data_IF_822148195399
#
_entry.id   IF_822148195399
#
_cell.length_a   1.000
_cell.length_b   1.000
_cell.length_c   1.000
_cell.angle_alpha   90.00
_cell.angle_beta   90.00
_cell.angle_gamma   90.00
#
_symmetry.space_group_name_H-M   'P 1'
#
loop_
_entity.id
_entity.type
_entity.pdbx_description
1 polymer ?
#
# COMPACT_ATOMS: atom_id res chain seq x y z
N UNK A 1 27.03 -29.74 -6.73
CA UNK A 1 26.40 -30.37 -4.93
C UNK A 1 26.15 -29.26 -4.51
N UNK A 2 25.46 -27.33 -4.30
CA UNK A 2 26.39 -26.21 -3.98
C UNK A 2 25.49 -26.42 -2.66
N UNK A 3 26.07 -27.03 -1.42
CA UNK A 3 24.72 -27.00 -0.56
C UNK A 3 24.88 -25.44 0.00
N UNK A 4 23.31 -24.66 -0.39
CA UNK A 4 22.86 -23.73 -0.06
C UNK A 4 23.06 -23.95 1.83
N UNK A 5 23.76 -23.08 2.79
CA UNK A 5 23.89 -23.24 3.97
C UNK A 5 22.70 -22.37 3.95
N UNK A 6 21.49 -22.87 4.75
CA UNK A 6 20.08 -22.61 5.32
C UNK A 6 19.96 -21.79 6.26
N UNK A 7 20.41 -20.41 6.06
CA UNK A 7 20.19 -19.19 7.14
C UNK A 7 18.29 -19.00 7.33
N UNK A 8 18.71 -19.47 8.83
CA UNK A 8 17.49 -20.00 9.32
C UNK A 8 16.54 -18.40 8.65
N UNK A 9 14.77 -18.29 9.43
CA UNK A 9 14.11 -17.38 9.06
C UNK A 9 15.09 -16.51 9.75
N UNK A 10 15.22 -15.16 8.62
CA UNK A 10 15.48 -14.19 9.58
C UNK A 10 14.48 -13.58 10.76
N UNK A 11 14.89 -12.84 11.99
CA UNK A 11 14.30 -12.07 12.62
C UNK A 11 13.79 -11.22 12.16
N UNK A 12 12.38 -10.79 11.27
CA UNK A 12 11.76 -10.45 10.33
C UNK A 12 10.79 -9.23 11.38
N UNK A 13 10.95 -9.63 12.62
CA UNK A 13 10.22 -8.47 13.28
C UNK A 13 10.50 -6.98 13.75
N UNK A 14 11.60 -6.92 13.40
CA UNK A 14 12.22 -5.66 13.39
C UNK A 14 12.34 -4.54 12.37
N UNK A 15 11.61 -5.68 11.19
CA UNK A 15 11.61 -5.00 9.69
C UNK A 15 10.04 -4.79 9.20
N UNK A 16 9.46 -5.15 10.30
CA UNK A 16 7.74 -5.37 9.68
C UNK A 16 6.58 -4.69 10.60
N UNK A 17 6.92 -3.26 10.65
CA UNK A 17 5.72 -2.45 11.77
C UNK A 17 4.19 -2.78 10.83
N UNK A 18 3.74 -3.29 10.22
CA UNK A 18 2.70 -3.55 9.34
C UNK A 18 1.85 -4.68 9.12
N UNK A 19 0.99 -5.23 9.42
CA UNK A 19 0.17 -6.13 9.42
C UNK A 19 0.32 -7.07 8.02
N UNK A 20 0.21 -5.77 6.74
CA UNK A 20 -0.13 -6.36 5.62
C UNK A 20 1.42 -7.27 5.00
N UNK A 21 2.56 -7.00 5.72
CA UNK A 21 3.25 -7.62 5.48
C UNK A 21 3.49 -8.90 5.94
N UNK A 22 3.03 -8.99 6.94
CA UNK A 22 2.88 -10.73 7.68
C UNK A 22 1.99 -11.68 7.06
N UNK A 23 1.19 -10.91 6.45
CA UNK A 23 0.30 -12.09 5.33
C UNK A 23 1.23 -12.56 3.77
N UNK A 24 2.05 -11.43 3.86
CA UNK A 24 2.66 -11.97 2.83
C UNK A 24 4.00 -12.77 3.34
N UNK A 25 4.88 -12.52 3.81
CA UNK A 25 5.32 -13.32 4.51
C UNK A 25 5.01 -14.82 5.09
N UNK A 26 4.07 -14.59 5.26
CA UNK A 26 3.71 -16.57 5.51
C UNK A 26 3.38 -17.46 4.42
N UNK A 27 2.86 -16.78 3.28
CA UNK A 27 3.11 -16.97 1.92
C UNK A 27 4.11 -17.47 1.17
N UNK A 28 5.07 -16.09 1.54
CA UNK A 28 6.42 -16.41 0.78
C UNK A 28 7.60 -17.43 1.48
N UNK A 29 7.07 -17.58 3.20
CA UNK A 29 7.66 -18.68 3.83
C UNK A 29 7.26 -20.44 3.53
N UNK A 30 6.70 -20.48 2.57
CA UNK A 30 6.37 -22.33 2.09
C UNK A 30 7.91 -21.96 0.93
N UNK A 31 8.55 -22.91 1.08
CA UNK A 31 9.49 -23.02 0.29
C UNK A 31 8.71 -24.22 -1.08
N UNK A 32 9.55 -23.74 -2.45
CA UNK A 32 9.07 -24.14 -3.68
C UNK A 32 7.57 -23.72 -3.95
N UNK A 33 7.27 -22.40 -4.39
CA UNK A 33 6.20 -22.09 -4.37
C UNK A 33 6.59 -20.63 -5.61
N UNK A 34 5.62 -20.80 -6.61
CA UNK A 34 5.76 -19.66 -7.46
C UNK A 34 5.14 -18.76 -7.43
N UNK A 35 5.09 -17.80 -6.83
CA UNK A 35 4.70 -16.29 -6.51
C UNK A 35 4.90 -15.36 -7.84
N UNK A 36 3.00 -14.98 -8.04
CA UNK A 36 2.58 -14.00 -9.28
C UNK A 36 2.20 -12.74 -8.54
N UNK A 37 2.95 -11.66 -8.75
CA UNK A 37 3.06 -10.59 -8.78
C UNK A 37 2.43 -9.49 -10.05
N UNK A 38 1.04 -9.01 -9.81
CA UNK A 38 0.36 -7.92 -10.68
C UNK A 38 0.82 -6.57 -9.92
N UNK A 39 1.63 -5.90 -10.74
CA UNK A 39 1.62 -3.97 -9.58
C UNK A 39 1.59 -3.05 -11.07
N UNK A 40 1.36 -2.20 -10.58
CA UNK A 40 1.28 -0.52 -11.45
C UNK A 40 2.75 -0.37 -11.73
N UNK A 41 2.06 1.22 -11.85
CA UNK A 41 3.62 2.22 -12.31
C UNK A 41 4.57 2.09 -11.04
N UNK A 42 5.02 1.16 -10.39
CA UNK A 42 5.99 1.39 -9.32
C UNK A 42 7.50 0.46 -9.46
N UNK A 43 8.31 1.05 -10.01
CA UNK A 43 9.74 0.39 -10.47
C UNK A 43 10.07 -0.54 -9.26
N UNK A 44 10.47 0.19 -8.22
CA UNK A 44 10.98 -0.04 -6.72
C UNK A 44 10.64 -1.49 -6.57
N UNK A 45 9.31 -1.96 -7.14
CA UNK A 45 8.32 -3.29 -6.71
C UNK A 45 9.07 -3.83 -6.96
N UNK A 46 9.87 -4.51 -8.04
CA UNK A 46 10.74 -5.01 -9.17
C UNK A 46 11.51 -5.77 -8.21
N UNK A 47 12.48 -4.86 -7.80
CA UNK A 47 13.36 -5.15 -7.07
C UNK A 47 13.00 -5.94 -5.52
N UNK A 48 11.72 -5.21 -4.94
CA UNK A 48 11.21 -5.40 -3.41
C UNK A 48 11.03 -7.15 -3.35
N UNK A 49 10.22 -7.46 -4.81
CA UNK A 49 9.68 -8.71 -4.95
C UNK A 49 10.41 -9.73 -4.90
N UNK A 50 11.48 -9.25 -5.83
CA UNK A 50 12.27 -10.00 -6.25
C UNK A 50 13.47 -10.88 -4.98
N UNK A 51 14.04 -9.65 -4.22
CA UNK A 51 14.65 -9.50 -3.18
C UNK A 51 13.64 -10.60 -2.03
N UNK A 52 12.53 -10.20 -1.81
CA UNK A 52 11.55 -11.00 -0.49
C UNK A 52 11.50 -12.65 -1.48
N UNK A 53 11.19 -12.68 -2.63
CA UNK A 53 11.05 -14.34 -3.35
C UNK A 53 12.44 -15.19 -3.16
N UNK A 54 13.44 -14.38 -3.44
CA UNK A 54 14.59 -15.16 -3.21
C UNK A 54 14.84 -15.40 -1.94
N UNK A 55 14.81 -14.56 -0.87
CA UNK A 55 15.11 -14.63 0.36
C UNK A 55 14.23 -15.62 0.89
N UNK A 56 13.12 -15.87 0.65
CA UNK A 56 12.11 -16.85 0.84
C UNK A 56 12.12 -18.23 0.45
N UNK A 57 13.45 -18.36 -0.88
CA UNK A 57 13.23 -19.54 -1.28
C UNK A 57 12.13 -19.99 -2.78
N UNK A 58 11.76 -18.39 -2.87
CA UNK A 58 10.42 -18.80 -4.61
C UNK A 58 10.69 -17.97 -5.91
N UNK A 59 10.22 -18.89 -6.40
CA UNK A 59 10.29 -18.34 -7.48
C UNK A 59 9.59 -17.01 -7.90
N UNK A 60 9.90 -16.32 -8.82
CA UNK A 60 8.80 -14.87 -8.62
C UNK A 60 8.50 -14.57 -10.41
N UNK A 61 7.14 -14.68 -10.85
CA UNK A 61 6.81 -14.25 -11.82
C UNK A 61 6.03 -12.68 -11.96
N UNK A 62 6.71 -11.57 -12.13
CA UNK A 62 5.89 -10.46 -12.41
C UNK A 62 5.27 -10.28 -13.41
N UNK A 63 4.09 -9.13 -13.44
CA UNK A 63 3.42 -8.51 -14.32
C UNK A 63 3.55 -7.17 -13.64
N UNK A 64 4.33 -6.14 -14.44
CA UNK A 64 4.44 -5.18 -14.50
C UNK A 64 3.45 -4.13 -15.33
N UNK A 65 3.06 -2.68 -14.48
CA UNK A 65 2.81 -1.63 -15.30
C UNK A 65 3.32 -0.89 -16.69
N UNK A 66 2.23 -0.74 -17.82
CA UNK A 66 3.06 -0.67 -18.65
C UNK A 66 3.92 0.69 -18.65
N UNK A 67 3.27 1.97 -17.55
CA UNK A 67 4.34 2.93 -17.48
C UNK A 67 5.48 2.98 -16.62
N UNK A 68 5.90 1.89 -15.99
CA UNK A 68 7.11 1.52 -15.79
C UNK A 68 7.82 0.56 -16.67
N UNK A 69 7.90 0.32 -17.72
CA UNK A 69 8.23 -0.74 -18.43
C UNK A 69 9.72 -0.70 -18.81
N UNK A 70 10.00 -0.07 -19.17
CA UNK A 70 11.61 0.39 -19.50
C UNK A 70 12.37 -0.13 -18.10
N UNK A 71 11.53 0.66 -17.30
CA UNK A 71 12.30 0.55 -15.46
C UNK A 71 12.48 -1.27 -15.25
N UNK A 72 11.15 -1.79 -15.26
CA UNK A 72 10.93 -2.76 -14.98
C UNK A 72 11.71 -3.52 -15.85
N UNK A 73 11.77 -3.35 -17.25
CA UNK A 73 12.90 -4.43 -17.93
C UNK A 73 14.53 -4.36 -18.08
N UNK A 74 14.92 -2.93 -17.05
CA UNK A 74 16.10 -2.88 -16.75
C UNK A 74 16.48 -3.41 -15.56
N UNK A 75 15.78 -3.19 -14.61
CA UNK A 75 16.02 -3.65 -13.60
C UNK A 75 16.12 -5.44 -13.23
N UNK A 76 14.73 -6.09 -14.52
CA UNK A 76 15.06 -7.42 -14.41
C UNK A 76 16.02 -8.26 -15.29
N UNK A 77 16.61 -7.20 -15.96
CA UNK A 77 18.05 -7.77 -16.81
C UNK A 77 19.34 -7.93 -15.54
N UNK A 78 19.00 -6.79 -14.82
CA UNK A 78 20.24 -6.57 -13.54
C UNK A 78 20.32 -7.90 -13.12
N UNK A 79 18.86 -8.38 -12.77
CA UNK A 79 18.73 -8.88 -11.65
C UNK A 79 18.74 -10.63 -11.69
N UNK A 80 18.30 -10.80 -13.47
CA UNK A 80 18.63 -11.92 -13.79
C UNK A 80 20.28 -12.43 -13.79
N UNK A 81 21.10 -11.50 -14.26
CA UNK A 81 22.73 -11.23 -14.40
C UNK A 81 22.93 -11.79 -13.07
N UNK A 82 22.66 -10.92 -12.12
CA UNK A 82 23.24 -11.18 -10.64
C UNK A 82 22.77 -13.05 -10.22
N UNK A 83 21.38 -13.41 -10.94
CA UNK A 83 20.99 -14.71 -10.46
C UNK A 83 22.08 -16.00 -11.40
N UNK A 84 22.47 -15.27 -12.34
CA UNK A 84 23.47 -15.84 -13.14
C UNK A 84 25.19 -16.24 -12.28
N UNK A 85 25.02 -14.63 -12.31
CA UNK A 85 26.68 -14.54 -11.59
C UNK A 85 26.71 -15.48 -10.30
N UNK A 86 25.31 -15.74 -9.43
CA UNK A 86 25.42 -16.65 -8.32
C UNK A 86 24.96 -18.65 -8.12
N UNK A 87 24.80 -18.70 -10.00
CA UNK A 87 24.98 -20.02 -9.97
C UNK A 87 23.52 -20.57 -10.00
N UNK A 88 22.11 -19.29 -9.90
CA UNK A 88 20.85 -19.60 -9.76
C UNK A 88 20.35 -19.65 -11.00
N UNK A 89 19.29 -20.18 -11.19
CA UNK A 89 18.75 -20.24 -12.66
C UNK A 89 17.85 -18.79 -12.90
N UNK A 90 18.63 -18.51 -13.53
CA UNK A 90 17.63 -16.53 -14.06
C UNK A 90 15.85 -16.86 -14.29
N UNK A 91 15.30 -18.09 -14.66
CA UNK A 91 13.87 -18.54 -14.87
C UNK A 91 13.42 -18.18 -13.33
N UNK A 92 14.27 -18.35 -12.40
CA UNK A 92 13.43 -17.84 -11.04
C UNK A 92 12.51 -16.73 -10.40
N UNK A 93 13.37 -15.60 -11.28
CA UNK A 93 12.91 -14.58 -11.94
C UNK A 93 12.16 -14.26 -13.25
N UNK A 94 10.95 -14.41 -13.34
CA UNK A 94 10.21 -14.18 -15.13
C UNK A 94 9.09 -12.72 -14.63
N UNK A 95 9.90 -12.11 -15.90
CA UNK A 95 9.28 -10.64 -15.84
C UNK A 95 8.21 -10.97 -17.10
N UNK A 96 6.65 -10.65 -17.05
CA UNK A 96 5.82 -10.84 -18.21
C UNK A 96 5.74 -9.68 -18.73
N UNK A 97 5.34 -9.74 -20.52
CA UNK A 97 5.08 -9.04 -20.87
C UNK A 97 4.15 -7.40 -20.78
N UNK A 98 4.03 -6.00 -20.80
CA UNK A 98 2.83 -5.41 -20.76
C UNK A 98 1.95 -5.50 -21.58
N UNK A 99 0.69 -5.15 -20.62
CA UNK A 99 -0.88 -5.73 -21.64
C UNK A 99 -1.38 -6.32 -20.47
N UNK A 100 -3.27 -6.21 -21.02
CA UNK A 100 -3.97 -6.81 -20.01
C UNK A 100 -3.69 -9.05 -20.71
N UNK A 101 -3.50 -9.17 -21.35
CA UNK A 101 -3.58 -10.42 -21.78
C UNK A 101 -2.06 -10.82 -21.13
N UNK A 102 -1.15 -10.52 -21.15
CA UNK A 102 0.23 -11.31 -19.52
C UNK A 102 -0.59 -11.28 -18.48
N UNK A 103 -1.47 -10.25 -17.66
CA UNK A 103 -2.25 -10.29 -16.67
C UNK A 103 -3.34 -11.43 -16.92
N UNK A 104 -4.10 -11.49 -18.18
CA UNK A 104 -4.96 -12.87 -17.87
C UNK A 104 -4.25 -14.28 -17.91
N UNK A 105 -3.16 -14.24 -18.98
CA UNK A 105 -2.56 -15.60 -18.58
C UNK A 105 -1.90 -15.94 -16.89
N UNK A 106 -1.35 -14.97 -16.18
CA UNK A 106 -0.78 -14.73 -15.45
C UNK A 106 -1.81 -15.23 -14.23
N UNK A 107 -3.47 -14.85 -14.24
CA UNK A 107 -4.46 -15.00 -13.34
C UNK A 107 -5.08 -16.38 -13.24
N UNK A 108 -4.39 -16.90 -15.03
CA UNK A 108 -5.17 -18.54 -14.89
C UNK A 108 -4.04 -19.42 -15.75
N UNK A 109 -3.01 -19.26 -14.63
CA UNK A 109 -2.26 -20.21 -14.48
C UNK A 109 -1.89 -20.75 -13.12
N UNK A 110 -3.11 -21.93 -13.35
CA UNK A 110 -3.19 -22.59 -12.60
C UNK A 110 -2.40 -23.73 -12.72
N UNK A 111 -1.70 -24.10 -11.41
CA UNK A 111 -0.83 -25.31 -11.69
C UNK A 111 0.71 -25.32 -12.06
N UNK A 112 0.73 -23.68 -12.18
CA UNK A 112 1.93 -23.30 -12.13
C UNK A 112 2.44 -21.97 -11.87
N UNK A 113 1.78 -21.34 -10.88
CA UNK A 113 1.72 -20.08 -10.25
C UNK A 113 0.92 -20.76 -8.86
N UNK A 114 1.38 -20.81 -7.82
CA UNK A 114 0.76 -21.18 -6.38
C UNK A 114 -0.35 -20.24 -5.86
N UNK A 115 0.07 -18.59 -5.82
CA UNK A 115 -0.74 -17.49 -5.57
C UNK A 115 -0.58 -16.04 -6.61
N UNK A 116 -1.21 -15.28 -6.21
CA UNK A 116 -0.74 -14.28 -7.14
C UNK A 116 -1.22 -12.62 -5.94
N UNK A 117 -0.27 -11.99 -5.94
CA UNK A 117 -0.36 -10.58 -4.92
C UNK A 117 -0.44 -9.38 -5.96
N UNK A 118 -1.92 -8.28 -6.32
CA UNK A 118 -1.79 -7.53 -6.12
C UNK A 118 -1.37 -5.87 -6.11
N UNK A 119 -0.56 -5.64 -6.91
CA UNK A 119 0.01 -4.12 -5.97
C UNK A 119 -0.52 -3.01 -6.75
N UNK A 120 -1.69 -2.37 -6.33
CA UNK A 120 -2.26 -1.13 -7.11
C UNK A 120 -3.36 -0.46 -6.50
N UNK A 121 -4.07 0.52 -7.48
CA UNK A 121 -5.17 0.68 -7.01
C UNK A 121 -6.91 -0.03 -7.24
N UNK A 122 -7.30 0.62 -6.45
CA UNK A 122 -8.46 -0.49 -6.00
C UNK A 122 -9.38 -0.74 -6.92
N UNK A 123 -8.78 -0.66 -8.07
CA UNK A 123 -9.48 -1.36 -9.90
C UNK A 123 -8.71 -2.43 -10.12
N UNK A 124 -7.57 -2.49 -10.16
CA UNK A 124 -6.52 -3.42 -10.10
C UNK A 124 -6.89 -4.54 -9.23
N UNK A 125 -6.76 -3.99 -8.02
CA UNK A 125 -7.31 -5.12 -7.02
C UNK A 125 -8.61 -5.98 -7.50
N UNK A 126 -9.83 -5.01 -7.76
CA UNK A 126 -10.76 -5.86 -8.18
C UNK A 126 -10.97 -6.66 -8.83
N UNK A 127 -10.04 -5.64 -9.90
CA UNK A 127 -9.69 -6.93 -11.60
C UNK A 127 -9.31 -8.66 -11.30
N UNK A 128 -8.15 -8.08 -10.29
CA UNK A 128 -7.36 -9.76 -10.26
C UNK A 128 -8.30 -10.39 -9.08
N UNK A 129 -8.90 -10.10 -8.28
CA UNK A 129 -10.31 -10.81 -7.14
C UNK A 129 -11.48 -11.38 -8.21
N UNK A 130 -11.67 -10.84 -9.30
CA UNK A 130 -12.81 -11.07 -9.78
C UNK A 130 -12.41 -12.33 -11.00
N UNK A 131 -11.08 -12.18 -11.24
CA UNK A 131 -10.64 -12.81 -12.61
C UNK A 131 -9.40 -13.73 -12.02
N UNK A 132 -8.66 -13.97 -10.76
CA UNK A 132 -8.03 -15.33 -10.55
C UNK A 132 -8.37 -16.47 -10.58
N UNK A 133 -8.40 -17.36 -11.44
CA UNK A 133 -8.14 -18.71 -11.13
C UNK A 133 -7.50 -19.54 -9.97
N UNK A 134 -6.12 -18.69 -9.36
CA UNK A 134 -5.31 -18.76 -8.69
C UNK A 134 -5.46 -18.41 -7.42
N UNK A 135 -5.46 -19.03 -6.29
CA UNK A 135 -5.16 -17.78 -4.94
C UNK A 135 -4.92 -16.27 -5.12
N UNK A 136 -5.40 -15.45 -4.36
CA UNK A 136 -5.41 -13.90 -4.29
C UNK A 136 -4.95 -13.60 -2.78
N UNK A 137 -3.82 -12.75 -2.51
CA UNK A 137 -3.31 -12.62 -1.12
C UNK A 137 -3.67 -10.91 -1.67
N UNK A 138 -4.45 -10.45 -1.00
CA UNK A 138 -4.81 -9.20 -1.47
C UNK A 138 -4.79 -8.03 -0.16
N UNK A 139 -4.69 -6.50 -0.35
CA UNK A 139 -4.60 -5.84 0.55
C UNK A 139 -5.81 -5.35 0.73
N UNK A 140 -6.93 -5.00 1.29
CA UNK A 140 -8.17 -3.59 1.24
C UNK A 140 -7.34 -2.67 1.24
N UNK A 141 -8.47 -1.66 1.00
CA UNK A 141 -8.04 -0.01 1.41
C UNK A 141 -7.32 0.34 2.34
N UNK A 142 -6.56 1.03 2.44
CA UNK A 142 -6.29 1.60 3.54
C UNK A 142 -6.43 2.92 4.38
N UNK A 143 -6.91 3.07 5.34
CA UNK A 143 -7.72 3.97 5.49
C UNK A 143 -6.90 4.15 7.13
N UNK A 144 -6.29 5.81 6.41
CA UNK A 144 -5.51 6.10 7.86
C UNK A 144 -6.21 6.87 8.29
N UNK A 145 -6.00 6.08 9.81
CA UNK A 145 -6.41 7.36 11.02
C UNK A 145 -5.29 8.20 11.85
N UNK A 146 -5.20 9.27 12.51
CA UNK A 146 -4.92 9.78 13.07
C UNK A 146 -5.74 10.35 14.60
N UNK A 147 -5.53 9.89 15.63
CA UNK A 147 -6.06 9.71 16.88
C UNK A 147 -5.33 11.26 17.76
N UNK A 148 -6.21 12.14 18.07
CA UNK A 148 -5.30 13.33 19.13
C UNK A 148 -6.12 12.91 20.55
N UNK A 149 -5.05 12.87 21.44
CA UNK A 149 -5.57 12.30 22.94
C UNK A 149 -6.27 13.11 23.28
N UNK A 150 -6.55 13.00 25.08
CA UNK A 150 -6.93 14.13 25.45
C UNK A 150 -5.30 14.76 26.42
N UNK A 151 -4.54 14.28 26.45
CA UNK A 151 -3.42 14.31 27.10
C UNK A 151 -2.68 14.93 25.46
N UNK A 152 -3.04 15.20 24.27
CA UNK A 152 -2.16 15.57 22.73
C UNK A 152 -1.71 17.01 22.90
N UNK A 153 -0.26 17.13 23.06
CA UNK A 153 0.14 18.42 22.45
C UNK A 153 -0.63 19.12 21.52
N UNK A 154 -0.81 20.11 21.96
CA UNK A 154 -1.77 20.61 20.35
C UNK A 154 -1.03 21.60 19.33
N UNK A 155 0.34 21.78 19.52
CA UNK A 155 1.61 22.70 19.13
C UNK A 155 1.81 21.83 17.69
N UNK A 156 2.58 20.50 18.68
CA UNK A 156 2.43 19.49 18.01
C UNK A 156 1.53 18.56 16.95
N UNK A 157 0.60 18.32 17.65
CA UNK A 157 -0.49 17.46 16.90
C UNK A 157 -1.00 18.31 15.39
N UNK A 158 -1.16 19.82 15.31
CA UNK A 158 -1.76 20.53 14.62
C UNK A 158 -0.30 20.38 13.27
N UNK A 159 0.60 20.65 13.39
CA UNK A 159 1.60 20.14 12.78
C UNK A 159 1.72 18.78 11.89
N UNK A 160 1.39 17.48 13.09
CA UNK A 160 1.57 16.32 12.43
C UNK A 160 0.24 16.23 11.69
N UNK A 161 -0.84 16.85 12.15
CA UNK A 161 -2.51 16.18 11.30
C UNK A 161 -1.98 17.03 9.56
N UNK A 162 -1.31 18.07 9.64
CA UNK A 162 -1.44 19.03 8.31
C UNK A 162 -0.77 18.12 7.80
N UNK A 163 0.80 17.97 8.22
CA UNK A 163 1.33 17.14 7.25
C UNK A 163 1.44 15.96 6.86
N UNK A 164 0.57 15.43 7.53
CA UNK A 164 0.20 13.59 7.40
C UNK A 164 -1.13 13.78 6.54
N UNK A 165 -1.80 14.51 6.31
CA UNK A 165 -3.22 15.03 5.44
C UNK A 165 -2.24 15.59 4.08
N UNK A 166 -1.39 16.64 4.18
CA UNK A 166 -1.14 17.45 2.87
C UNK A 166 0.08 17.54 2.03
N UNK A 167 1.11 16.38 2.99
CA UNK A 167 2.37 16.52 2.12
C UNK A 167 1.98 15.75 1.06
N UNK A 168 1.41 14.38 0.96
CA UNK A 168 0.96 14.39 -0.58
C UNK A 168 -0.25 13.20 -0.31
N UNK A 169 -1.53 13.56 -1.15
CA UNK A 169 -2.72 13.23 -0.36
C UNK A 169 -2.92 11.65 -1.68
N UNK A 170 -1.99 11.57 -2.58
CA UNK A 170 -2.00 10.74 -3.61
C UNK A 170 -1.80 9.28 -3.03
N UNK A 171 -1.13 8.64 -1.58
CA UNK A 171 -0.15 8.01 -0.83
C UNK A 171 -1.48 7.19 -0.48
N UNK A 172 -1.12 6.08 -0.19
CA UNK A 172 -2.01 5.07 0.48
C UNK A 172 -1.51 5.20 2.03
N UNK A 173 -1.11 6.31 2.80
CA UNK A 173 -0.34 6.47 3.99
C UNK A 173 -0.40 8.07 4.53
N UNK A 174 -1.23 8.41 3.36
CA UNK A 174 -2.27 10.34 3.60
C UNK A 174 -3.12 9.75 4.36
N UNK A 175 -3.48 10.93 5.46
CA UNK A 175 -4.91 10.96 6.31
C UNK A 175 -5.67 10.71 6.12
N UNK A 176 -7.02 10.03 6.27
CA UNK A 176 -8.05 10.04 5.93
C UNK A 176 -9.31 10.23 6.65
N UNK A 177 -8.92 10.00 8.27
CA UNK A 177 -9.51 10.28 9.34
C UNK A 177 -9.00 10.98 10.29
N UNK A 178 -9.80 11.95 10.51
CA UNK A 178 -8.90 12.46 12.28
C UNK A 178 -9.70 12.60 13.27
N UNK A 179 -9.59 11.50 14.53
CA UNK A 179 -10.06 11.33 15.37
C UNK A 179 -9.59 11.99 16.80
N UNK A 180 -11.01 13.01 17.38
CA UNK A 180 -10.32 13.82 18.63
C UNK A 180 -11.20 13.21 19.53
N UNK A 181 -10.50 13.45 20.83
CA UNK A 181 -10.70 12.89 21.99
C UNK A 181 -11.98 13.89 22.46
N UNK A 182 -13.44 13.18 22.72
CA UNK A 182 -14.63 14.47 22.78
C UNK A 182 -13.96 15.78 23.49
N UNK A 183 -13.45 15.64 25.28
CA UNK A 183 -12.96 16.87 25.92
C UNK A 183 -12.12 18.04 25.21
N UNK A 184 -11.66 17.52 23.93
CA UNK A 184 -10.38 17.90 23.24
C UNK A 184 -10.90 18.71 21.62
N UNK A 185 -12.53 18.54 21.51
CA UNK A 185 -13.29 18.78 20.57
C UNK A 185 -13.21 20.66 20.49
N UNK A 186 -12.98 21.60 21.30
CA UNK A 186 -12.45 22.44 21.26
C UNK A 186 -11.36 23.25 20.80
N UNK A 187 -10.46 22.45 20.72
CA UNK A 187 -9.16 22.26 19.83
C UNK A 187 -9.83 22.15 18.32
N UNK A 188 -10.54 21.49 18.11
CA UNK A 188 -10.21 21.07 16.40
C UNK A 188 -10.34 22.05 15.35
N UNK A 189 -11.14 23.04 15.91
CA UNK A 189 -10.34 24.42 15.12
C UNK A 189 -9.04 24.67 14.78
N UNK A 190 -8.46 24.81 15.66
CA UNK A 190 -7.03 24.66 15.69
C UNK A 190 -6.16 23.96 14.94
N UNK A 191 -6.42 22.65 15.34
CA UNK A 191 -6.10 21.48 14.54
C UNK A 191 -6.17 21.24 13.53
N UNK A 192 -6.81 22.06 12.62
CA UNK A 192 -7.53 21.75 11.48
C UNK A 192 -7.51 23.19 10.79
N UNK A 193 -6.89 24.18 11.30
CA UNK A 193 -6.51 25.85 10.57
C UNK A 193 -5.61 25.13 9.53
N UNK A 194 -4.69 25.01 9.87
CA UNK A 194 -3.13 25.22 8.81
C UNK A 194 -3.67 24.03 7.55
N UNK A 195 -4.75 23.27 7.66
CA UNK A 195 -5.68 22.59 6.42
C UNK A 195 -6.19 23.66 5.36
N UNK A 196 -6.66 24.10 6.44
CA UNK A 196 -7.37 25.45 5.35
C UNK A 196 -6.88 26.02 4.14
N UNK A 197 -5.48 26.38 4.65
CA UNK A 197 -4.26 26.90 3.40
C UNK A 197 -4.62 26.03 2.23
N UNK A 198 -4.27 24.84 2.71
CA UNK A 198 -4.28 23.29 1.32
C UNK A 198 -6.02 23.42 0.83
N UNK A 199 -6.71 23.60 1.63
CA UNK A 199 -7.96 23.43 0.64
C UNK A 199 -8.71 22.29 1.08
N UNK A 200 -7.78 21.59 2.05
CA UNK A 200 -8.69 20.48 2.62
C UNK A 200 -10.08 20.21 2.67
N UNK A 201 -11.06 19.83 2.11
CA UNK A 201 -12.35 19.67 2.70
C UNK A 201 -12.69 18.36 3.90
N UNK A 202 -13.00 19.24 4.90
CA UNK A 202 -13.25 18.69 5.76
C UNK A 202 -14.96 17.98 5.83
N UNK A 203 -14.93 16.89 6.15
CA UNK A 203 -16.29 15.98 6.47
C UNK A 203 -16.38 15.58 7.68
N UNK A 204 -17.12 16.17 8.68
CA UNK A 204 -17.33 16.45 10.42
C UNK A 204 -18.71 15.12 10.64
N UNK A 205 -18.35 15.02 11.60
CA UNK A 205 -19.81 14.35 12.50
C UNK A 205 -20.67 15.64 13.10
N UNK A 206 -21.82 15.59 13.67
CA UNK A 206 -22.44 16.61 14.69
C UNK A 206 -22.03 17.02 14.89
N UNK A 207 -21.39 16.68 16.54
CA UNK A 207 -20.52 17.47 17.32
C UNK A 207 -18.80 18.62 16.62
N UNK A 208 -17.85 17.31 15.54
CA UNK A 208 -16.83 18.18 14.94
C UNK A 208 -17.70 19.21 14.27
N UNK A 209 -18.67 19.28 13.32
CA UNK A 209 -19.10 20.28 12.29
C UNK A 209 -19.54 21.17 13.71
N UNK A 210 -20.09 21.00 14.80
CA UNK A 210 -20.63 22.56 15.17
C UNK A 210 -19.40 23.20 15.90
N UNK A 211 -17.98 22.41 16.45
CA UNK A 211 -17.15 22.69 16.74
C UNK A 211 -16.35 23.54 15.70
N UNK A 212 -16.08 23.12 14.42
CA UNK A 212 -15.72 23.80 13.36
C UNK A 212 -16.34 24.75 12.59
N UNK A 213 -18.02 25.31 12.95
CA UNK A 213 -18.48 26.00 12.10
C UNK A 213 -18.37 27.17 12.60
N UNK A 214 -18.18 28.58 11.93
CA UNK A 214 -17.61 29.85 12.01
C UNK A 214 -16.17 29.87 12.05
N UNK A 215 -15.50 28.89 12.15
CA UNK A 215 -14.00 28.38 12.72
C UNK A 215 -13.32 27.88 11.58
N UNK A 216 -13.65 27.02 10.48
CA UNK A 216 -13.44 26.84 9.52
C UNK A 216 -13.82 27.34 8.03
N UNK A 217 -13.11 27.47 7.33
CA UNK A 217 -13.99 27.95 5.41
C UNK A 217 -15.45 27.15 5.39
N UNK A 218 -16.34 27.93 5.38
CA UNK A 218 -17.64 27.27 5.34
C UNK A 218 -17.67 26.39 3.70
N UNK A 219 -16.78 26.67 2.78
CA UNK A 219 -16.90 26.15 1.33
C UNK A 219 -16.28 25.12 1.59
N UNK A 220 -15.29 24.82 2.97
CA UNK A 220 -14.55 23.23 3.18
C UNK A 220 -15.22 22.12 4.10
N UNK A 221 -15.79 22.73 4.58
CA UNK A 221 -16.78 22.24 5.62
C UNK A 221 -17.57 21.64 5.45
N UNK A 222 -17.86 20.32 5.62
CA UNK A 222 -19.01 19.40 5.09
C UNK A 222 -20.25 18.62 6.15
N UNK A 223 -20.90 18.13 6.41
CA UNK A 223 -21.62 17.02 7.10
C UNK A 223 -20.70 15.89 6.93
N UNK A 224 -20.41 15.00 6.95
CA UNK A 224 -20.19 13.41 7.54
C UNK A 224 -21.45 12.85 6.89
N UNK A 225 -20.96 11.83 6.39
CA UNK A 225 -22.03 10.41 6.12
C UNK A 225 -21.38 8.92 6.21
N UNK A 226 -21.98 7.91 6.50
CA UNK A 226 -20.89 7.13 7.53
C UNK A 226 -19.97 6.41 6.17
N UNK A 227 -20.08 6.51 4.95
CA UNK A 227 -18.91 5.80 3.81
C UNK A 227 -17.90 6.99 3.95
N UNK A 228 -17.59 8.42 4.62
CA UNK A 228 -16.60 9.30 4.71
C UNK A 228 -15.93 8.11 5.61
N UNK A 229 -16.49 7.76 7.13
CA UNK A 229 -15.02 7.41 7.62
C UNK A 229 -14.73 6.20 7.21
N UNK A 230 -14.90 5.36 6.00
CA UNK A 230 -14.39 3.90 5.83
C UNK A 230 -13.83 4.17 4.07
N UNK A 231 -13.12 5.52 3.95
CA UNK A 231 -13.27 6.05 2.34
C UNK A 231 -11.49 6.43 2.62
N UNK A 232 -10.65 5.49 1.68
CA UNK A 232 -9.30 6.11 1.27
C UNK A 232 -9.55 7.23 0.16
N UNK A 233 -9.44 8.26 0.99
CA UNK A 233 -9.75 9.62 0.00
C UNK A 233 -8.68 10.10 -1.17
N UNK A 234 -7.60 10.00 -1.25
CA UNK A 234 -6.43 9.91 -2.17
C UNK A 234 -6.28 11.23 -2.85
N UNK A 235 -7.08 12.29 -1.50
CA UNK A 235 -7.58 13.77 -2.44
C UNK A 235 -7.38 14.65 -1.06
N UNK A 236 -7.35 16.10 -1.32
CA UNK A 236 -8.10 17.03 -0.16
C UNK A 236 -8.96 17.14 0.50
N UNK A 237 -9.07 15.39 1.13
CA UNK A 237 -10.28 15.23 1.49
C UNK A 237 -10.05 14.66 3.38
N UNK A 238 -10.96 14.78 4.56
CA UNK A 238 -10.82 14.02 5.64
C UNK A 238 -12.04 14.47 6.07
N UNK A 239 -12.30 13.04 7.09
CA UNK A 239 -13.30 12.91 7.84
C UNK A 239 -12.76 12.83 9.68
#
# INVERSE_FOLDING_TARGET
MVSVEWFGPPDVSSWISAKHWKELIVVMTRMYSVVGMICEARPNVTADIFSLSMKTGNACVLKGGSDARRSNEAIAALLREALRSEGVDPAAFTLLPAGHEAAGALLNAVGYVDVVIPRGGAGLIRFVRENARIPVIETGAGIVHTYFDLDGDLTKGRAVVCNAKTRRVSVCNALDCLIVHRERLRDLAELCDPMAAERVTVYADAEAYAALEGRYPACLLRPAAEEHFGTEFLDYKLA
#
